data_IF_136408596177
#
_entry.id   IF_136408596177
#
_cell.length_a   1.000
_cell.length_b   1.000
_cell.length_c   1.000
_cell.angle_alpha   90.00
_cell.angle_beta   90.00
_cell.angle_gamma   90.00
#
_symmetry.space_group_name_H-M   'P 1'
#
loop_
_entity.id
_entity.type
_entity.pdbx_description
1 polymer ?
#
# COMPACT_ATOMS: atom_id res chain seq x y z
N UNK A 1 -4.26 -16.60 12.56
CA UNK A 1 -5.58 -15.35 12.26
C UNK A 1 -6.59 -15.25 13.18
N UNK A 2 -7.25 -15.46 12.03
CA UNK A 2 -8.74 -15.31 11.53
C UNK A 2 -9.33 -16.33 12.13
N UNK A 3 -8.68 -17.99 12.82
CA UNK A 3 -9.02 -18.41 13.58
C UNK A 3 -8.96 -18.49 15.16
N UNK A 4 -8.01 -17.67 15.18
CA UNK A 4 -8.11 -17.36 16.78
C UNK A 4 -8.93 -15.65 17.43
N UNK A 5 -8.99 -15.01 16.25
CA UNK A 5 -10.08 -13.86 16.37
C UNK A 5 -11.46 -14.72 16.65
N UNK A 6 -12.11 -15.95 16.08
CA UNK A 6 -12.97 -16.17 15.62
C UNK A 6 -13.27 -16.77 17.38
N UNK A 7 -12.71 -17.22 17.80
CA UNK A 7 -12.65 -18.47 18.97
C UNK A 7 -12.89 -16.98 20.31
N UNK A 8 -12.12 -15.74 19.97
CA UNK A 8 -12.16 -14.94 20.72
C UNK A 8 -13.55 -14.34 20.68
N UNK A 9 -14.14 -14.24 19.51
CA UNK A 9 -15.47 -13.43 19.65
C UNK A 9 -16.50 -14.66 19.65
N UNK A 10 -15.89 -16.19 19.91
CA UNK A 10 -16.79 -16.97 20.62
C UNK A 10 -16.82 -16.72 22.07
N UNK A 11 -15.76 -16.45 22.67
CA UNK A 11 -15.74 -16.56 24.09
C UNK A 11 -16.07 -15.78 24.28
N UNK A 12 -16.07 -14.48 24.36
CA UNK A 12 -17.12 -12.92 24.20
C UNK A 12 -18.57 -13.13 24.10
N UNK A 13 -18.92 -13.59 23.20
CA UNK A 13 -20.57 -14.10 23.10
C UNK A 13 -20.73 -15.09 24.09
N UNK A 14 -20.25 -15.93 24.31
CA UNK A 14 -20.64 -16.98 25.35
C UNK A 14 -20.53 -16.07 27.01
N UNK A 15 -19.37 -15.23 27.30
CA UNK A 15 -19.40 -14.12 28.60
C UNK A 15 -20.45 -13.81 28.16
N UNK A 16 -21.20 -13.34 26.92
CA UNK A 16 -22.10 -12.22 27.55
C UNK A 16 -23.56 -12.59 27.84
N UNK A 17 -23.56 -13.69 27.38
CA UNK A 17 -24.84 -14.77 27.64
C UNK A 17 -24.83 -14.81 28.99
N UNK A 18 -23.34 -14.63 30.13
CA UNK A 18 -23.34 -15.30 31.61
C UNK A 18 -22.92 -13.95 32.26
N UNK A 19 -23.75 -12.78 31.31
CA UNK A 19 -23.95 -11.35 32.52
C UNK A 19 -24.52 -11.15 32.98
N UNK A 20 -24.94 -11.51 34.76
CA UNK A 20 -25.78 -11.07 35.46
C UNK A 20 -25.48 -9.60 36.35
N UNK A 21 -24.68 -9.12 36.17
CA UNK A 21 -24.91 -7.87 36.96
C UNK A 21 -24.01 -6.55 35.39
N UNK A 22 -24.39 -5.59 36.40
CA UNK A 22 -23.54 -3.83 35.64
C UNK A 22 -21.84 -3.92 35.47
N UNK A 23 -21.16 -4.15 36.95
CA UNK A 23 -20.50 -4.91 37.02
C UNK A 23 -19.32 -6.16 36.28
N UNK A 24 -20.29 -7.38 35.84
CA UNK A 24 -19.93 -8.25 34.87
C UNK A 24 -19.85 -7.81 33.64
N UNK A 25 -21.06 -6.64 33.27
CA UNK A 25 -20.59 -6.45 32.11
C UNK A 25 -19.64 -5.48 31.68
N UNK A 26 -19.11 -4.17 32.53
CA UNK A 26 -18.03 -3.39 32.82
C UNK A 26 -17.01 -4.42 32.50
N UNK A 27 -16.61 -5.04 33.45
CA UNK A 27 -15.57 -5.92 33.18
C UNK A 27 -15.38 -6.85 31.55
N UNK A 28 -16.35 -7.19 31.46
CA UNK A 28 -16.75 -7.91 29.81
C UNK A 28 -16.07 -7.14 28.50
N UNK A 29 -16.57 -6.08 29.02
CA UNK A 29 -16.37 -4.66 27.66
C UNK A 29 -14.77 -3.98 27.47
N UNK A 30 -14.40 -4.25 29.23
CA UNK A 30 -12.57 -3.33 29.58
C UNK A 30 -12.01 -4.36 28.98
N UNK A 31 -12.37 -6.36 28.76
CA UNK A 31 -11.37 -7.29 28.74
C UNK A 31 -11.71 -6.89 27.34
N UNK A 32 -12.40 -6.63 26.68
CA UNK A 32 -12.67 -6.88 25.20
C UNK A 32 -11.94 -5.40 24.44
N UNK A 33 -11.71 -4.32 24.95
CA UNK A 33 -11.08 -3.11 24.48
C UNK A 33 -9.74 -3.02 24.68
N UNK A 34 -9.21 -3.94 25.46
CA UNK A 34 -7.87 -4.73 26.25
C UNK A 34 -7.69 -5.51 24.93
N UNK A 35 -8.69 -6.59 24.75
CA UNK A 35 -8.07 -7.54 23.93
C UNK A 35 -8.00 -6.67 21.88
N UNK A 36 -9.04 -5.68 21.89
CA UNK A 36 -9.04 -5.20 20.64
C UNK A 36 -7.80 -4.29 20.56
N UNK A 37 -7.18 -3.61 21.70
CA UNK A 37 -6.29 -2.50 21.34
C UNK A 37 -5.18 -3.03 21.50
N UNK A 38 -4.62 -3.73 22.22
CA UNK A 38 -3.18 -4.55 22.78
C UNK A 38 -2.97 -5.94 21.79
N UNK A 39 -3.80 -6.51 21.04
CA UNK A 39 -3.76 -7.53 19.98
C UNK A 39 -4.32 -7.15 19.07
N UNK A 40 -5.45 -7.53 18.67
CA UNK A 40 -6.22 -7.09 17.34
C UNK A 40 -5.85 -6.24 16.48
N UNK A 41 -6.07 -4.87 16.98
CA UNK A 41 -5.80 -3.62 16.29
C UNK A 41 -4.09 -3.67 15.69
N UNK A 42 -2.88 -3.50 16.35
CA UNK A 42 -2.11 -4.11 15.59
C UNK A 42 -1.52 -5.50 14.77
N UNK A 43 -2.52 -6.23 14.83
CA UNK A 43 -2.52 -7.51 13.58
C UNK A 43 -3.19 -6.95 12.45
N UNK A 44 -4.32 -6.36 12.54
CA UNK A 44 -5.47 -5.78 11.56
C UNK A 44 -4.61 -4.71 10.75
N UNK A 45 -3.58 -3.94 12.02
CA UNK A 45 -2.67 -2.84 10.97
C UNK A 45 -2.05 -3.23 10.13
N UNK A 46 -1.51 -4.37 10.48
CA UNK A 46 -0.18 -5.19 9.72
C UNK A 46 -0.93 -5.28 8.49
N UNK A 47 -1.97 -6.26 8.33
CA UNK A 47 -2.32 -6.89 6.97
C UNK A 47 -3.03 -5.91 6.23
N UNK A 48 -3.64 -4.42 6.66
CA UNK A 48 -3.82 -3.07 5.80
C UNK A 48 -2.90 -2.86 5.67
N UNK A 49 -1.64 -2.96 6.17
CA UNK A 49 -0.50 -2.20 5.56
C UNK A 49 0.11 -3.10 4.31
N UNK A 50 0.16 -4.31 4.76
CA UNK A 50 0.63 -5.08 3.62
C UNK A 50 -0.28 -5.24 2.46
N UNK A 51 -1.63 -5.38 2.85
CA UNK A 51 -2.63 -4.81 1.13
C UNK A 51 -2.48 -3.91 1.12
N UNK A 52 -2.47 -2.63 1.35
CA UNK A 52 -2.00 -1.13 0.43
C UNK A 52 -0.83 -1.38 -0.06
N UNK A 53 0.21 -1.99 0.54
CA UNK A 53 1.86 -1.78 -0.43
C UNK A 53 1.78 -2.79 -1.57
N UNK A 54 1.53 -4.05 -1.48
CA UNK A 54 1.17 -4.82 -2.66
C UNK A 54 0.18 -4.24 -3.97
N UNK A 55 -0.76 -3.89 -3.10
CA UNK A 55 -1.94 -2.87 -4.13
C UNK A 55 -1.02 -1.74 -4.76
N UNK A 56 -0.82 -1.29 -4.28
CA UNK A 56 -0.01 0.10 -5.06
C UNK A 56 1.20 -0.48 -6.06
N UNK A 57 1.87 -1.70 -5.56
CA UNK A 57 3.11 -2.43 -6.56
C UNK A 57 1.67 -2.74 -7.81
N UNK A 58 1.11 -3.40 -7.71
CA UNK A 58 -0.32 -4.00 -8.90
C UNK A 58 -0.05 -2.50 -9.73
N UNK A 59 -0.43 -1.73 -9.18
CA UNK A 59 -0.70 -0.48 -9.81
C UNK A 59 0.21 0.27 -10.11
N UNK A 60 1.34 0.14 -10.22
CA UNK A 60 2.66 0.31 -10.94
C UNK A 60 2.91 -0.47 -11.99
N UNK A 61 2.52 -1.69 -11.76
CA UNK A 61 2.87 -2.56 -12.41
C UNK A 61 2.19 -2.20 -13.71
N UNK A 62 0.97 -2.44 -13.67
CA UNK A 62 0.18 -1.49 -14.64
C UNK A 62 0.36 -0.09 -15.41
N UNK A 63 0.59 0.98 -14.68
CA UNK A 63 1.19 1.65 -15.75
C UNK A 63 2.86 2.05 -15.87
N UNK A 64 3.75 0.66 -15.70
CA UNK A 64 4.38 0.17 -16.85
C UNK A 64 4.31 -0.23 -17.85
N UNK A 65 3.23 -1.20 -18.03
CA UNK A 65 2.83 -1.74 -19.14
C UNK A 65 2.43 -0.44 -19.95
N UNK A 66 1.77 0.41 -19.23
CA UNK A 66 1.16 1.23 -20.51
C UNK A 66 1.82 2.72 -20.63
N UNK A 67 3.00 2.47 -20.35
CA UNK A 67 4.44 3.15 -20.61
C UNK A 67 4.64 2.61 -21.63
N UNK A 68 4.97 1.52 -22.05
CA UNK A 68 5.68 0.73 -22.50
C UNK A 68 5.36 0.46 -23.91
N UNK A 69 3.62 0.84 -23.87
CA UNK A 69 2.67 0.62 -25.06
C UNK A 69 2.72 2.32 -25.37
N UNK A 70 2.40 3.07 -24.98
CA UNK A 70 2.59 4.85 -25.62
C UNK A 70 3.74 5.42 -26.52
N UNK A 71 4.90 4.26 -25.29
CA UNK A 71 6.30 4.76 -25.85
C UNK A 71 6.22 3.83 -27.36
N UNK A 72 5.84 2.73 -27.64
CA UNK A 72 5.57 2.07 -29.27
C UNK A 72 4.52 3.23 -30.15
N UNK A 73 3.46 3.28 -29.38
CA UNK A 73 2.51 4.59 -30.29
C UNK A 73 2.86 5.76 -30.82
N UNK A 74 3.63 6.13 -29.85
CA UNK A 74 4.42 7.18 -30.24
C UNK A 74 5.35 7.58 -31.23
N UNK A 75 6.16 6.15 -31.00
CA UNK A 75 6.86 5.94 -32.29
C UNK A 75 6.81 5.47 -33.23
N UNK A 76 5.53 5.09 -33.41
CA UNK A 76 4.80 4.41 -34.65
C UNK A 76 4.14 6.23 -35.37
N UNK A 77 3.09 6.82 -34.53
CA UNK A 77 3.22 7.77 -34.71
C UNK A 77 4.03 9.24 -35.53
N UNK A 78 5.32 9.07 -34.87
CA UNK A 78 6.43 10.20 -35.42
C UNK A 78 6.96 9.41 -36.30
N UNK A 79 7.07 8.12 -37.01
CA UNK A 79 7.79 7.78 -37.88
C UNK A 79 6.65 7.74 -39.11
N UNK A 80 5.74 7.47 -38.96
CA UNK A 80 4.31 7.85 -39.97
C UNK A 80 4.52 9.86 -40.36
N UNK A 81 4.88 10.58 -39.67
CA UNK A 81 5.02 11.82 -39.64
C UNK A 81 6.69 12.31 -40.46
N UNK A 82 7.15 11.60 -39.81
CA UNK A 82 8.85 11.86 -40.70
C UNK A 82 9.18 13.02 -40.02
N UNK A 83 8.55 13.16 -38.63
CA UNK A 83 8.80 14.27 -37.84
C UNK A 83 9.01 13.82 -36.16
N UNK A 84 9.61 14.55 -35.50
CA UNK A 84 9.91 14.16 -34.06
C UNK A 84 8.87 15.44 -33.44
N UNK A 85 8.02 15.18 -32.64
CA UNK A 85 7.53 16.13 -31.95
C UNK A 85 7.85 16.14 -30.48
N UNK A 86 9.11 17.03 -30.33
CA UNK A 86 9.82 17.50 -29.23
C UNK A 86 8.94 17.56 -27.25
N UNK A 87 7.78 18.12 -27.97
CA UNK A 87 6.77 18.17 -26.74
C UNK A 87 6.62 16.58 -26.35
N UNK A 88 6.23 16.22 -26.94
CA UNK A 88 5.94 14.28 -26.90
C UNK A 88 6.93 13.71 -26.53
N UNK A 89 7.95 13.92 -26.72
CA UNK A 89 9.11 13.12 -26.21
C UNK A 89 9.86 13.65 -24.99
N UNK A 90 9.30 15.09 -24.32
CA UNK A 90 9.42 15.72 -23.19
C UNK A 90 8.40 15.14 -22.26
N UNK A 91 7.35 14.76 -22.76
CA UNK A 91 5.78 14.22 -21.55
C UNK A 91 6.25 12.40 -21.81
N UNK A 92 6.98 11.78 -22.10
CA UNK A 92 7.25 10.58 -22.50
C UNK A 92 8.87 10.39 -21.53
N UNK A 93 9.68 11.43 -21.48
CA UNK A 93 10.72 11.01 -20.66
C UNK A 93 10.30 11.29 -19.45
N UNK A 94 9.34 12.55 -18.80
CA UNK A 94 8.80 12.80 -17.74
C UNK A 94 8.08 11.64 -16.88
N UNK A 95 6.93 10.99 -17.75
CA UNK A 95 6.13 10.09 -17.28
C UNK A 95 7.64 8.79 -16.85
N UNK A 96 8.40 8.32 -17.83
CA UNK A 96 8.95 7.44 -17.68
C UNK A 96 10.51 7.84 -16.09
N UNK A 97 10.44 9.05 -15.91
CA UNK A 97 11.14 9.38 -14.72
C UNK A 97 10.10 9.51 -13.77
N UNK A 98 8.49 9.63 -13.85
CA UNK A 98 7.88 9.32 -12.54
C UNK A 98 7.62 8.13 -12.22
N UNK A 99 7.70 7.11 -13.07
CA UNK A 99 8.15 5.81 -13.16
C UNK A 99 8.50 4.97 -12.17
N UNK A 100 10.13 5.64 -12.58
CA UNK A 100 11.56 5.48 -11.77
C UNK A 100 11.23 5.53 -10.20
N UNK A 101 11.15 7.14 -10.13
CA UNK A 101 10.43 7.20 -8.55
C UNK A 101 9.56 6.65 -7.96
N UNK A 102 8.54 6.78 -8.49
CA UNK A 102 7.38 5.22 -8.06
C UNK A 102 8.07 4.16 -7.92
N UNK A 103 9.10 3.45 -8.59
CA UNK A 103 9.28 1.94 -8.25
C UNK A 103 10.45 1.86 -7.05
N UNK A 104 11.24 3.05 -7.04
CA UNK A 104 12.18 3.76 -6.21
C UNK A 104 11.18 3.36 -4.69
N UNK A 105 10.32 4.09 -4.47
CA UNK A 105 9.42 3.93 -3.61
C UNK A 105 8.35 2.98 -3.35
N UNK A 106 8.16 2.29 -3.60
CA UNK A 106 7.63 1.31 -3.67
C UNK A 106 8.74 0.24 -3.09
N UNK A 107 9.65 -0.24 -3.70
CA UNK A 107 11.00 -1.21 -3.55
C UNK A 107 11.29 -0.67 -1.94
N UNK A 108 11.28 1.01 -1.39
CA UNK A 108 11.33 0.93 -0.13
C UNK A 108 9.84 0.63 0.75
N UNK A 109 8.95 1.00 0.42
CA UNK A 109 7.90 0.20 0.65
C UNK A 109 7.66 -1.07 1.43
N UNK A 110 7.88 -1.88 0.24
CA UNK A 110 7.97 -3.11 0.55
C UNK A 110 9.07 -3.75 1.44
N UNK A 111 10.12 -3.44 1.35
CA UNK A 111 11.19 -3.58 2.49
C UNK A 111 10.71 -3.31 3.58
N UNK A 112 10.08 -2.41 3.96
CA UNK A 112 10.08 -1.90 5.21
C UNK A 112 8.92 -2.53 5.98
N UNK A 113 7.67 -3.11 4.99
CA UNK A 113 6.24 -3.99 5.84
C UNK A 113 6.95 -5.37 5.52
N UNK A 114 8.28 -6.28 4.74
CA UNK A 114 8.64 -7.35 5.00
C UNK A 114 9.44 -7.14 6.70
N UNK A 115 10.42 -6.52 7.05
CA UNK A 115 11.34 -6.38 7.70
C UNK A 115 10.17 -6.04 9.39
N UNK A 116 8.75 -5.28 9.33
CA UNK A 116 7.94 -5.40 10.07
C UNK A 116 7.41 -6.18 10.68
N UNK A 117 6.88 -7.04 9.15
CA UNK A 117 6.32 -8.69 9.46
C UNK A 117 7.42 -9.87 9.59
N UNK A 118 8.42 -9.68 9.55
CA UNK A 118 9.50 -10.77 10.25
C UNK A 118 9.88 -10.51 11.39
N UNK A 119 9.90 -9.06 11.97
CA UNK A 119 10.23 -8.82 13.05
C UNK A 119 9.20 -9.22 14.28
N UNK A 120 8.22 -9.51 13.60
CA UNK A 120 6.58 -9.46 14.64
C UNK A 120 6.45 -11.04 14.17
N UNK A 121 7.08 -12.17 13.17
CA UNK A 121 7.05 -13.31 13.84
C UNK A 121 7.92 -13.96 14.41
N UNK A 122 9.28 -13.57 14.62
CA UNK A 122 10.31 -13.71 15.08
C UNK A 122 9.78 -13.77 16.46
N UNK A 123 10.50 -14.79 17.46
CA UNK A 123 10.14 -14.68 18.78
C UNK A 123 11.24 -13.80 19.83
N UNK A 124 12.01 -12.99 18.82
CA UNK A 124 12.46 -11.97 19.91
C UNK A 124 11.88 -11.33 20.80
N UNK A 125 12.28 -11.07 21.91
CA UNK A 125 11.18 -10.59 22.99
C UNK A 125 10.93 -9.64 23.14
N UNK A 126 9.60 -9.66 22.83
CA UNK A 126 8.58 -8.07 22.87
C UNK A 126 8.86 -7.04 23.38
N UNK A 127 10.30 -6.68 22.92
CA UNK A 127 10.95 -4.95 23.69
C UNK A 127 9.94 -4.15 23.43
N UNK A 128 10.04 -2.94 24.46
CA UNK A 128 9.11 -1.52 23.80
C UNK A 128 9.66 -1.07 22.78
N UNK A 129 11.13 -1.18 22.40
CA UNK A 129 11.73 -0.60 20.98
C UNK A 129 11.34 -1.38 19.62
N UNK A 130 11.34 -2.48 19.84
CA UNK A 130 11.05 -3.83 19.12
C UNK A 130 9.86 -3.70 18.36
N UNK A 131 8.63 -2.67 19.14
CA UNK A 131 7.60 -2.69 19.30
C UNK A 131 7.15 -1.15 18.30
N UNK A 132 8.00 -0.15 18.93
CA UNK A 132 8.57 0.91 18.30
C UNK A 132 8.46 0.74 16.51
N UNK A 133 9.72 0.08 16.23
CA UNK A 133 10.17 0.09 15.23
C UNK A 133 9.55 -0.94 14.62
N UNK A 134 8.91 -1.32 14.78
CA UNK A 134 7.87 -2.09 14.06
C UNK A 134 6.50 -1.03 12.90
N UNK A 135 6.15 -0.70 14.28
CA UNK A 135 5.35 0.29 13.82
C UNK A 135 5.75 1.63 13.32
N UNK A 136 7.06 1.97 13.47
CA UNK A 136 7.49 2.64 12.37
C UNK A 136 7.94 2.35 11.31
N UNK A 137 8.21 1.05 10.58
CA UNK A 137 8.21 1.03 9.50
C UNK A 137 7.37 0.17 8.79
N UNK A 138 6.26 0.01 9.45
CA UNK A 138 4.47 -0.08 8.70
C UNK A 138 4.15 1.87 8.69
N UNK A 139 4.13 2.51 9.22
CA UNK A 139 4.31 4.06 8.95
C UNK A 139 4.54 4.17 7.81
N UNK A 140 5.79 4.21 7.89
CA UNK A 140 6.70 4.67 6.76
C UNK A 140 6.52 3.86 5.58
N UNK A 141 6.31 2.45 5.46
CA UNK A 141 5.82 2.00 4.12
C UNK A 141 4.49 2.43 3.58
N UNK A 142 3.74 2.72 4.88
CA UNK A 142 2.60 3.73 3.80
C UNK A 142 2.59 4.86 3.09
N UNK A 143 3.79 5.62 4.22
CA UNK A 143 3.81 7.03 3.41
C UNK A 143 4.80 6.78 1.93
N UNK A 144 5.66 5.79 1.80
CA UNK A 144 6.24 5.52 0.65
C UNK A 144 5.22 4.93 -0.47
N UNK A 145 4.42 4.41 -0.31
CA UNK A 145 3.65 3.70 -1.01
C UNK A 145 2.63 4.58 -1.58
N UNK A 146 2.11 5.62 -1.14
CA UNK A 146 1.30 6.63 -0.99
C UNK A 146 2.25 7.58 -1.85
N UNK A 147 3.42 8.31 -2.04
CA UNK A 147 4.48 9.05 -2.64
C UNK A 147 4.57 7.55 -4.11
N UNK A 148 5.12 6.79 -3.67
CA UNK A 148 4.50 5.91 -5.33
C UNK A 148 3.35 6.39 -6.46
N UNK A 149 2.42 6.25 -5.39
CA UNK A 149 1.00 6.01 -6.25
C UNK A 149 0.85 7.49 -6.91
N UNK A 150 1.53 8.74 -6.02
CA UNK A 150 1.63 10.40 -6.76
C UNK A 150 2.33 10.50 -7.59
N UNK A 151 3.50 9.64 -8.03
CA UNK A 151 4.06 9.55 -9.53
C UNK A 151 3.62 8.84 -10.30
N UNK A 152 2.70 8.04 -9.77
CA UNK A 152 2.22 7.02 -10.65
C UNK A 152 0.88 8.03 -11.53
N UNK A 153 -0.05 8.56 -10.52
CA UNK A 153 -0.80 9.92 -11.25
C UNK A 153 -0.29 10.49 -11.64
N UNK A 154 0.94 11.22 -11.55
CA UNK A 154 1.84 12.15 -12.19
C UNK A 154 1.85 11.73 -13.98
N UNK A 155 2.60 10.65 -14.15
CA UNK A 155 2.54 9.32 -14.93
C UNK A 155 1.16 9.22 -16.20
N UNK A 156 0.02 9.20 -15.20
CA UNK A 156 -1.39 8.99 -15.93
C UNK A 156 -1.24 10.54 -16.47
N UNK A 157 -1.25 11.61 -16.01
CA UNK A 157 -1.48 13.25 -16.36
C UNK A 157 -0.67 13.08 -17.77
N UNK A 158 0.55 12.97 -17.83
CA UNK A 158 1.36 12.75 -19.39
C UNK A 158 0.78 12.05 -20.19
N UNK A 159 0.48 10.61 -19.77
CA UNK A 159 -0.46 9.92 -20.74
C UNK A 159 -1.56 10.34 -21.35
N UNK A 160 -2.45 11.38 -20.77
CA UNK A 160 -3.60 12.11 -21.02
C UNK A 160 -3.07 12.84 -22.01
N UNK A 161 -1.93 13.80 -21.88
CA UNK A 161 -1.99 14.80 -23.02
C UNK A 161 -0.83 14.39 -24.08
N UNK A 162 0.25 13.37 -23.73
CA UNK A 162 0.24 12.18 -25.15
C UNK A 162 -0.70 11.88 -25.86
N UNK A 163 -1.74 11.49 -25.59
CA UNK A 163 -2.92 10.84 -25.98
C UNK A 163 -3.96 11.86 -26.84
N UNK A 164 -3.83 13.08 -26.18
CA UNK A 164 -4.38 14.18 -26.91
C UNK A 164 -3.47 14.22 -28.53
N UNK A 165 -2.11 14.45 -28.31
CA UNK A 165 -1.19 15.12 -29.18
C UNK A 165 -1.34 14.08 -30.15
N UNK A 166 -1.25 12.28 -29.93
CA UNK A 166 -1.45 11.75 -30.98
C UNK A 166 -2.93 11.63 -31.66
N UNK A 167 -3.95 11.95 -30.95
CA UNK A 167 -5.06 11.90 -31.66
C UNK A 167 -5.63 13.00 -32.39
N UNK A 168 -4.31 14.17 -32.61
CA UNK A 168 -4.93 15.51 -33.39
C UNK A 168 -5.57 16.45 -32.27
N UNK A 169 -6.30 16.30 -30.79
CA UNK A 169 -7.25 16.98 -30.54
C UNK A 169 -6.63 17.97 -29.72
#
# INVERSE_FOLDING_TARGET
LLQENENIFTEINSRLEGVESINDAKKLANDFKNWRTLVYNPKAEKVVAFTFVFHGENILATAKDRLERIAGDLSDYQNSLKETDEKSNELLNKAESNIREAEELSGQAQNLIMIALNNSFSQIKNTKSVNREIARNISDSKIFTEKSMQYVRNTYNEFLELGRIINNE
#
